data_IF_230863714886
#
_entry.id   IF_230863714886
#
_cell.length_a   1.000
_cell.length_b   1.000
_cell.length_c   1.000
_cell.angle_alpha   90.00
_cell.angle_beta   90.00
_cell.angle_gamma   90.00
#
_symmetry.space_group_name_H-M   'P 1'
#
loop_
_entity.id
_entity.type
_entity.pdbx_description
1 polymer ?
#
# COMPACT_ATOMS: atom_id res chain seq x y z
N UNK A 1 -19.52 10.51 -14.50
CA UNK A 1 -18.24 9.96 -13.87
C UNK A 1 -17.92 11.64 -13.28
N UNK A 2 -17.83 11.64 -12.16
CA UNK A 2 -16.92 12.48 -11.15
C UNK A 2 -15.87 11.69 -10.61
N UNK A 3 -14.71 12.61 -11.15
CA UNK A 3 -13.48 12.82 -10.32
C UNK A 3 -13.67 13.19 -8.85
N UNK A 4 -13.91 12.70 -8.07
CA UNK A 4 -13.71 13.24 -6.55
C UNK A 4 -12.10 13.81 -6.61
N UNK A 5 -12.15 15.03 -6.99
CA UNK A 5 -10.27 15.50 -6.78
C UNK A 5 -10.62 16.19 -5.37
N UNK A 6 -9.76 15.88 -4.43
CA UNK A 6 -10.02 15.77 -2.74
C UNK A 6 -9.70 17.19 -2.96
N UNK A 7 -10.49 18.39 -2.90
CA UNK A 7 -9.72 20.01 -2.29
C UNK A 7 -9.58 19.70 -1.03
N UNK A 8 -8.04 20.79 -1.59
CA UNK A 8 -6.97 20.69 -0.15
C UNK A 8 -7.54 21.32 0.32
N UNK A 9 -8.42 20.26 1.33
CA UNK A 9 -9.04 21.28 2.69
C UNK A 9 -7.96 21.64 3.73
N UNK A 10 -7.81 22.79 3.72
CA UNK A 10 -6.87 23.57 4.76
C UNK A 10 -6.46 23.16 5.88
N UNK A 11 -7.84 22.01 6.70
CA UNK A 11 -7.58 21.46 7.77
C UNK A 11 -7.28 20.24 8.38
N UNK A 12 -6.86 19.22 7.09
CA UNK A 12 -6.76 17.94 6.83
C UNK A 12 -4.82 18.22 6.95
N UNK A 13 -4.59 17.54 7.81
CA UNK A 13 -2.90 17.53 8.07
C UNK A 13 -2.68 15.90 6.76
N UNK A 14 -1.92 16.06 6.85
CA UNK A 14 -1.23 14.77 5.80
C UNK A 14 -0.83 13.37 6.33
N UNK A 15 -0.97 13.16 7.33
CA UNK A 15 -1.00 12.10 8.02
C UNK A 15 -2.73 12.06 7.97
N UNK A 16 -3.45 12.18 8.01
CA UNK A 16 -4.92 11.70 8.32
C UNK A 16 -5.53 11.45 6.69
N UNK A 17 -4.71 12.36 5.97
CA UNK A 17 -4.84 12.50 4.81
C UNK A 17 -4.57 10.86 4.39
N UNK A 18 -2.92 10.34 4.75
CA UNK A 18 -3.23 9.14 4.48
C UNK A 18 -3.23 7.90 5.11
N UNK A 19 -4.00 8.14 6.63
CA UNK A 19 -4.46 7.22 7.38
C UNK A 19 -5.84 6.98 6.74
N UNK A 20 -7.11 7.84 5.98
CA UNK A 20 -8.08 7.38 5.42
C UNK A 20 -7.91 6.64 4.13
N UNK A 21 -6.90 6.39 3.60
CA UNK A 21 -6.26 5.30 2.43
C UNK A 21 -6.49 3.96 2.73
N UNK A 22 -7.79 3.70 2.02
CA UNK A 22 -8.23 1.78 2.62
C UNK A 22 -8.30 1.28 1.00
N UNK A 23 -7.43 0.31 0.84
CA UNK A 23 -7.67 -0.62 0.03
C UNK A 23 -6.88 -0.25 -1.44
N UNK A 24 -5.82 0.86 -1.28
CA UNK A 24 -5.59 1.34 -2.49
C UNK A 24 -4.75 -0.04 -3.32
N UNK A 25 -5.12 -0.17 -4.39
CA UNK A 25 -4.12 -0.90 -5.33
C UNK A 25 -3.17 -0.73 -5.73
N UNK A 26 -2.19 -1.01 -4.54
CA UNK A 26 -0.68 -0.37 -5.24
C UNK A 26 0.48 -1.55 -5.95
N UNK A 27 1.13 -1.56 -5.96
CA UNK A 27 2.91 -2.26 -6.99
C UNK A 27 2.16 -3.95 -6.50
N UNK A 28 2.48 -3.56 -4.89
CA UNK A 28 2.67 -4.53 -4.15
C UNK A 28 1.19 -5.29 -3.12
N UNK A 29 0.29 -4.76 -4.13
CA UNK A 29 -0.87 -5.51 -3.67
C UNK A 29 -2.10 -4.05 -3.21
N UNK A 30 -2.91 -4.59 -2.42
CA UNK A 30 -4.04 -3.88 -1.51
C UNK A 30 -3.02 -3.37 -0.56
N UNK A 31 -3.30 -1.96 -0.67
CA UNK A 31 -2.50 -1.37 0.67
C UNK A 31 -3.29 -0.30 1.72
N UNK A 32 -3.57 -0.56 2.60
CA UNK A 32 -4.18 0.55 3.90
C UNK A 32 -3.10 0.64 5.24
N UNK A 33 -2.98 1.66 5.59
CA UNK A 33 -2.41 2.11 7.13
C UNK A 33 -3.49 1.67 8.18
N UNK A 34 -2.49 0.98 9.73
CA UNK A 34 -3.18 0.59 10.69
C UNK A 34 -3.34 1.77 11.40
N UNK A 35 -3.86 1.60 12.70
CA UNK A 35 -4.09 2.77 13.71
C UNK A 35 -2.54 3.05 14.10
N UNK A 36 -1.47 2.17 14.31
CA UNK A 36 -0.03 2.43 14.52
C UNK A 36 0.56 2.85 12.88
N UNK A 37 0.18 3.38 11.96
CA UNK A 37 0.83 3.41 11.03
C UNK A 37 1.58 2.22 9.89
N UNK A 38 1.21 0.86 10.60
CA UNK A 38 1.68 -0.05 10.13
C UNK A 38 0.88 -0.47 8.46
N UNK A 39 1.69 -1.02 8.00
CA UNK A 39 1.21 -1.49 6.32
C UNK A 39 1.29 -3.44 6.42
N UNK A 40 -0.13 -4.43 6.62
CA UNK A 40 0.46 -5.21 5.97
C UNK A 40 0.62 -5.71 4.66
N UNK A 41 1.70 -6.53 4.43
CA UNK A 41 1.91 -7.03 2.91
C UNK A 41 2.64 -8.37 2.35
N UNK A 42 1.99 -8.82 1.79
CA UNK A 42 2.25 -10.54 1.46
C UNK A 42 3.96 -10.48 1.71
N UNK A 43 4.05 -11.83 2.30
CA UNK A 43 5.63 -12.01 1.94
C UNK A 43 6.05 -13.02 1.11
N UNK A 44 6.63 -12.81 0.27
CA UNK A 44 7.27 -13.75 -0.78
C UNK A 44 8.60 -14.11 -0.51
N UNK A 45 8.89 -15.70 -0.27
CA UNK A 45 9.89 -16.08 -0.07
C UNK A 45 10.47 -16.80 -1.31
N UNK A 46 11.39 -16.47 -2.10
CA UNK A 46 12.65 -16.96 -3.13
C UNK A 46 13.40 -17.84 -3.14
N UNK A 47 14.20 -18.98 -3.69
CA UNK A 47 15.58 -19.04 -3.69
C UNK A 47 16.29 -18.93 -5.03
N UNK A 48 17.22 -18.58 -4.84
CA UNK A 48 18.13 -18.43 -6.09
C UNK A 48 18.91 -20.12 -6.59
N UNK A 49 18.33 -20.42 -7.95
CA UNK A 49 18.70 -21.61 -9.08
C UNK A 49 19.01 -21.43 -10.05
N UNK A 50 20.33 -21.23 -9.97
CA UNK A 50 20.83 -21.31 -11.66
C UNK A 50 20.80 -20.05 -12.13
N UNK A 51 21.11 -18.93 -11.68
CA UNK A 51 21.05 -17.40 -11.58
C UNK A 51 19.58 -16.53 -11.87
N UNK A 52 18.48 -18.06 -11.40
CA UNK A 52 17.54 -17.30 -11.01
C UNK A 52 16.34 -16.91 -9.93
N UNK A 53 15.85 -16.49 -9.67
CA UNK A 53 14.98 -15.88 -8.78
C UNK A 53 13.18 -16.79 -8.66
N UNK A 54 13.70 -17.98 -8.15
CA UNK A 54 12.15 -19.18 -8.19
C UNK A 54 11.54 -18.43 -7.02
N UNK A 55 10.24 -18.82 -6.81
CA UNK A 55 9.25 -18.74 -5.92
C UNK A 55 9.35 -19.94 -5.10
N UNK A 56 9.95 -20.00 -3.96
CA UNK A 56 10.29 -20.85 -2.69
C UNK A 56 8.45 -21.97 -2.52
N UNK A 57 8.36 -22.74 -3.34
CA UNK A 57 7.18 -23.89 -2.96
C UNK A 57 7.41 -24.65 -1.65
#
# INVERSE_FOLDING_TARGET
MKAHFIAMDKNIDTKDAIYRIENFNGLLGKLSFDKNGDVVLPIQIKTVKNNKFLKYL
#
